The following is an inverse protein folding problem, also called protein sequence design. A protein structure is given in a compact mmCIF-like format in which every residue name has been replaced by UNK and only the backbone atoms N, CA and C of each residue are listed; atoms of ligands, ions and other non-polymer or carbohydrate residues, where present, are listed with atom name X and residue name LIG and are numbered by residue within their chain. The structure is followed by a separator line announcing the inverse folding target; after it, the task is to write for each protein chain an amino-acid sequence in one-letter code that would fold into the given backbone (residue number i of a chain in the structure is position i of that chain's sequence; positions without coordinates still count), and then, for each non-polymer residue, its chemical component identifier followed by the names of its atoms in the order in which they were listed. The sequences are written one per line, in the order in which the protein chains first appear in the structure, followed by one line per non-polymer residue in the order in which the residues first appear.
data_IF_533132191922
#
_entry.id   IF_533132191922
#
_cell.length_a   1.000
_cell.length_b   1.000
_cell.length_c   1.000
_cell.angle_alpha   90.00
_cell.angle_beta   90.00
_cell.angle_gamma   90.00
#
_symmetry.space_group_name_H-M   'P 1'
#
loop_
_entity.id
_entity.type
_entity.pdbx_description
1 polymer ?
#
# COMPACT_ATOMS: atom_id res chain seq x y z
N UNK A 1 11.22 19.81 2.64
CA UNK A 1 10.60 18.14 3.50
C UNK A 1 10.18 17.04 2.52
N UNK A 2 10.56 15.90 2.49
CA UNK A 2 10.30 14.81 2.41
C UNK A 2 8.49 14.36 1.58
N UNK A 3 8.49 14.45 0.36
CA UNK A 3 7.51 14.74 -0.55
C UNK A 3 6.40 13.40 0.20
N UNK A 4 4.83 13.36 -0.29
CA UNK A 4 4.37 11.61 -0.14
C UNK A 4 4.27 11.08 -0.74
N UNK A 5 4.42 9.88 -0.53
CA UNK A 5 4.33 8.36 -1.41
C UNK A 5 3.54 8.57 -2.75
N UNK A 6 4.00 8.02 -3.80
CA UNK A 6 3.06 8.72 -4.87
C UNK A 6 1.92 7.14 -5.03
N UNK A 7 0.87 7.56 -5.84
CA UNK A 7 0.35 6.40 -5.82
C UNK A 7 -0.02 6.22 -7.30
N UNK A 8 0.06 5.11 -7.70
CA UNK A 8 0.11 4.53 -8.98
C UNK A 8 -1.24 3.56 -9.01
N UNK A 9 -1.84 3.75 -10.15
CA UNK A 9 -3.02 2.14 -9.91
C UNK A 9 -2.50 1.73 -11.51
N UNK A 10 -2.62 0.33 -11.18
CA UNK A 10 -2.16 -0.58 -12.53
C UNK A 10 -2.83 -1.58 -12.70
N UNK A 11 -3.68 -2.18 -13.64
CA UNK A 11 -4.35 -3.00 -14.44
C UNK A 11 -3.82 -4.25 -14.53
N UNK A 12 -4.46 -5.48 -13.69
CA UNK A 12 -4.07 -7.20 -13.62
C UNK A 12 -3.23 -7.09 -13.30
N UNK A 13 -1.99 -6.49 -12.94
CA UNK A 13 -1.04 -7.36 -12.38
C UNK A 13 -0.31 -5.92 -11.80
N UNK A 14 1.13 -6.88 -10.96
CA UNK A 14 2.13 -5.80 -10.56
C UNK A 14 2.83 -5.59 -11.34
N UNK A 15 3.79 -4.41 -11.19
CA UNK A 15 5.05 -4.33 -12.03
C UNK A 15 6.27 -4.91 -11.70
N UNK A 16 6.80 -5.47 -12.95
CA UNK A 16 8.23 -6.65 -12.00
C UNK A 16 9.02 -5.85 -11.18
N UNK A 17 9.46 -4.60 -11.09
CA UNK A 17 9.87 -3.97 -10.23
C UNK A 17 8.96 -3.01 -9.43
N UNK A 18 9.19 -2.77 -8.23
CA UNK A 18 8.53 -2.13 -7.23
C UNK A 18 9.61 -0.79 -7.08
N UNK A 19 8.70 0.64 -7.04
CA UNK A 19 9.75 1.68 -6.82
C UNK A 19 9.62 2.05 -5.53
N UNK A 20 10.25 2.24 -4.83
CA UNK A 20 10.39 3.04 -3.25
C UNK A 20 9.58 4.18 -3.21
N UNK A 21 8.90 4.31 -2.23
CA UNK A 21 7.72 5.54 -2.20
C UNK A 21 6.63 5.46 -3.29
N UNK A 22 6.26 4.23 -3.26
CA UNK A 22 4.96 4.27 -4.48
C UNK A 22 4.19 2.89 -3.64
N UNK A 23 3.16 3.63 -3.75
CA UNK A 23 2.12 2.66 -3.62
C UNK A 23 1.46 2.03 -4.52
N UNK A 24 1.41 0.76 -4.90
CA UNK A 24 0.73 0.50 -6.63
C UNK A 24 -0.75 -0.19 -5.49
N UNK A 25 -2.01 0.07 -6.30
CA UNK A 25 -2.98 -0.26 -6.46
C UNK A 25 -3.34 -1.01 -8.13
N UNK A 26 -3.43 -2.68 -7.26
CA UNK A 26 -3.82 -3.23 -8.63
C UNK A 26 -5.75 -3.06 -8.82
N UNK A 27 -5.68 -3.06 -9.78
CA UNK A 27 -7.57 -2.76 -10.36
C UNK A 27 -7.29 -4.00 -11.50
N UNK A 28 -8.46 -4.85 -11.69
CA UNK A 28 -9.10 -6.06 -12.55
C UNK A 28 -10.32 -5.63 -12.26
N UNK A 29 -10.96 -5.73 -13.69
CA UNK A 29 -12.60 -5.32 -13.88
C UNK A 29 -13.52 -4.31 -12.80
N UNK A 30 -12.35 -3.42 -12.55
CA UNK A 30 -12.91 -2.30 -12.40
C UNK A 30 -13.13 -2.34 -11.11
N UNK A 31 -12.62 -3.55 -10.29
CA UNK A 31 -12.34 -3.90 -8.74
C UNK A 31 -10.64 -3.23 -7.97
N UNK A 32 -10.58 -2.75 -7.19
CA UNK A 32 -9.59 -2.98 -6.23
C UNK A 32 -9.14 -4.22 -5.45
N UNK A 33 -8.06 -4.54 -6.35
CA UNK A 33 -7.74 -5.82 -5.43
C UNK A 33 -6.67 -6.55 -4.61
N UNK A 34 -5.32 -5.23 -5.00
CA UNK A 34 -4.28 -5.70 -4.31
C UNK A 34 -3.38 -4.25 -3.91
N UNK A 35 -3.34 -3.78 -3.00
CA UNK A 35 -2.22 -2.48 -2.88
C UNK A 35 -1.08 -3.39 -2.33
N UNK A 36 0.46 -2.76 -3.24
CA UNK A 36 1.82 -3.25 -2.70
C UNK A 36 2.92 -1.81 -2.76
N UNK A 37 3.29 -2.04 -1.59
CA UNK A 37 4.71 -1.09 -2.06
C UNK A 37 5.71 -1.93 -1.05
N UNK A 38 7.36 -1.33 -1.17
CA UNK A 38 8.33 -1.06 -0.71
C UNK A 38 8.10 -1.01 0.72
N UNK A 39 8.70 -2.15 1.76
CA UNK A 39 8.54 -1.96 3.21
C UNK A 39 9.39 -0.61 3.52
N UNK A 40 8.62 0.47 4.15
CA UNK A 40 8.97 1.65 4.70
C UNK A 40 10.24 1.98 5.81
N UNK A 41 10.54 0.37 6.43
CA UNK A 41 10.95 0.58 7.41
C UNK A 41 12.76 0.49 7.03
N UNK A 42 13.01 0.29 5.64
CA UNK A 42 14.80 -0.17 4.85
C UNK A 42 14.78 -1.13 4.46
N UNK A 43 14.09 -2.39 4.84
CA UNK A 43 14.36 -3.96 4.64
C UNK A 43 14.07 -4.22 3.14
N UNK A 44 13.27 -3.59 2.35
CA UNK A 44 13.69 -3.70 0.95
C UNK A 44 12.01 -4.74 0.60
N UNK A 45 11.57 -5.65 1.76
CA UNK A 45 10.68 -6.48 1.48
C UNK A 45 9.52 -5.68 0.67
N UNK A 46 8.61 -6.10 -0.15
CA UNK A 46 7.20 -6.05 -0.54
C UNK A 46 6.73 -6.59 0.36
N UNK A 47 5.86 -5.41 0.42
CA UNK A 47 4.24 -5.35 1.25
C UNK A 47 3.72 -5.79 0.39
N UNK A 48 2.20 -6.81 0.67
CA UNK A 48 1.28 -6.70 -0.29
C UNK A 48 -0.21 -6.82 0.44
N UNK A 49 -1.11 -5.76 0.61
CA UNK A 49 -2.60 -5.86 1.48
C UNK A 49 -3.45 -6.16 0.31
N UNK A 50 -3.95 -7.36 0.87
CA UNK A 50 -5.15 -7.82 0.00
C UNK A 50 -6.35 -6.92 0.37
N UNK A 51 -6.84 -6.08 -0.76
CA UNK A 51 -8.11 -5.30 -0.80
C UNK A 51 -9.53 -5.86 -1.40
N UNK A 52 -9.33 -7.18 -1.38
CA UNK A 52 -10.50 -8.21 -1.03
C UNK A 52 -11.61 -8.12 -0.14
N UNK A 53 -12.76 -8.42 0.27
CA UNK A 53 -13.45 -8.42 1.10
C UNK A 53 -14.08 -9.68 1.85
N UNK A 54 -13.14 -10.71 1.05
CA UNK A 54 -14.08 -12.12 1.30
C UNK A 54 -12.76 -13.01 2.07
N UNK A 55 -11.43 -12.79 2.03
CA UNK A 55 -10.37 -12.93 3.02
C UNK A 55 -9.66 -11.63 4.13
N UNK A 56 -9.45 -12.24 5.20
CA UNK A 56 -8.37 -11.47 6.05
C UNK A 56 -7.14 -11.63 6.48
N UNK A 57 -6.40 -10.89 6.75
CA UNK A 57 -6.50 -9.02 6.41
C UNK A 57 -6.88 -8.81 5.54
N UNK A 58 -8.12 -7.60 5.26
CA UNK A 58 -8.25 -6.85 4.35
C UNK A 58 -8.24 -5.46 4.90
N UNK A 59 -7.71 -4.73 3.92
CA UNK A 59 -7.77 -3.64 3.65
C UNK A 59 -8.41 -2.55 2.60
N UNK A 60 -9.08 -1.54 3.11
CA UNK A 60 -9.35 -0.36 2.20
C UNK A 60 -8.53 0.23 1.51
N UNK A 61 -8.26 0.94 0.36
CA UNK A 61 -7.74 1.82 -0.32
C UNK A 61 -8.76 3.52 -0.17
N UNK A 62 -8.35 4.42 0.37
CA UNK A 62 -8.83 5.96 -0.16
C UNK A 62 -8.27 6.34 -1.12
N UNK A 63 -8.59 6.92 -2.05
CA UNK A 63 -8.03 7.67 -2.86
C UNK A 63 -8.55 9.31 -2.76
N UNK A 64 -7.68 10.03 -2.61
CA UNK A 64 -7.72 11.96 -2.25
C UNK A 64 -7.59 12.32 -3.67
N UNK A 65 -8.32 13.83 -3.87
CA UNK A 65 -8.37 14.41 -4.69
C UNK A 65 -6.94 15.09 -5.27
N UNK A 66 -6.12 15.04 -4.27
CA UNK A 66 -4.74 15.80 -3.84
C UNK A 66 -3.98 14.40 -4.73
N UNK A 67 -4.47 13.28 -5.05
CA UNK A 67 -3.45 12.31 -5.70
C UNK A 67 -3.25 11.16 -4.73
N UNK A 68 -3.33 11.73 -3.51
CA UNK A 68 -2.52 10.55 -2.55
C UNK A 68 -3.47 9.49 -2.21
N UNK A 69 -3.06 8.72 -1.29
CA UNK A 69 -4.14 7.42 -0.70
C UNK A 69 -3.83 7.45 0.74
N UNK A 70 -4.55 6.65 1.38
CA UNK A 70 -4.60 5.93 2.38
C UNK A 70 -4.87 4.83 2.27
N UNK A 71 -4.61 3.74 3.56
CA UNK A 71 -4.96 2.50 3.20
C UNK A 71 -5.92 2.27 5.18
N UNK A 72 -6.82 1.32 5.50
CA UNK A 72 -7.20 1.37 6.40
C UNK A 72 -7.79 -0.32 6.57
N UNK A 73 -7.23 -1.03 8.03
CA UNK A 73 -6.92 -0.32 8.81
C UNK A 73 -4.92 0.28 8.99
N UNK A 74 -4.35 -0.06 9.63
CA UNK A 74 -2.69 0.01 9.80
C UNK A 74 -2.32 -1.39 9.15
N UNK A 75 -1.65 -0.74 8.77
CA UNK A 75 -0.13 -1.99 8.11
C UNK A 75 0.64 -2.57 9.60
N UNK A 76 0.22 -4.20 9.49
CA UNK A 76 0.96 -4.46 10.70
C UNK A 76 1.77 -5.91 9.66
N UNK A 77 2.97 -5.78 9.47
CA UNK A 77 3.70 -6.93 9.50
C UNK A 77 4.05 -7.52 10.58
N UNK A 78 3.93 -8.98 10.42
CA UNK A 78 3.49 -9.62 11.92
C UNK A 78 5.34 -10.58 12.20
N UNK A 79 5.75 -10.58 10.81
CA UNK A 79 6.79 -11.45 10.96
C UNK A 79 8.17 -11.09 10.25
N UNK A 80 8.85 -11.40 10.05
CA UNK A 80 10.45 -10.48 9.59
C UNK A 80 10.80 -8.93 10.15
N UNK A 81 10.48 -7.86 9.81
CA UNK A 81 10.83 -6.67 10.48
C UNK A 81 10.07 -5.97 11.53
N UNK A 82 9.37 -6.39 11.80
CA UNK A 82 7.53 -6.32 12.38
C UNK A 82 7.32 -5.01 12.31
N UNK A 83 7.14 -4.34 11.12
CA UNK A 83 6.80 -3.07 10.76
C UNK A 83 5.13 -2.60 10.84
N UNK A 84 5.24 -2.08 12.28
CA UNK A 84 3.64 -1.05 12.25
C UNK A 84 3.48 0.61 11.68
N UNK A 85 2.67 0.04 10.90
CA UNK A 85 2.19 1.96 10.96
C UNK A 85 1.16 1.65 10.29
N UNK A 86 0.54 3.40 10.16
CA UNK A 86 -0.53 3.83 9.28
C UNK A 86 -0.27 3.99 7.89
N UNK A 87 -1.12 4.32 7.08
CA UNK A 87 0.18 4.74 5.62
C UNK A 87 -1.82 6.13 5.65
N UNK A 88 -1.71 7.12 5.81
CA UNK A 88 -2.67 8.32 5.43
C UNK A 88 -1.96 9.46 4.81
N UNK A 89 -2.81 9.59 3.11
CA UNK A 89 -2.48 10.65 2.52
C UNK A 89 -1.28 10.72 2.23
N UNK A 90 -1.03 9.21 1.53
CA UNK A 90 0.41 9.28 1.00
C UNK A 90 1.73 9.22 2.27
N UNK A 91 1.34 9.39 3.37
CA UNK A 91 2.12 9.19 4.67
C UNK A 91 2.52 8.21 5.52
N UNK A 92 3.87 7.68 5.47
CA UNK A 92 4.28 6.57 6.58
C UNK A 92 3.59 6.99 8.29
N UNK A 93 2.74 6.96 9.25
CA UNK A 93 3.08 6.94 10.55
C UNK A 93 2.91 5.97 11.52
N UNK A 94 4.19 6.10 12.13
CA UNK A 94 5.01 4.46 12.62
C UNK A 94 3.62 4.53 13.68
N UNK A 95 3.67 3.59 14.41
CA UNK A 95 3.03 3.43 15.96
C UNK A 95 4.05 3.32 16.82
#
# INVERSE_FOLDING_TARGET
MVPPYATVLVQDALPKTLKRRTLYVVQEDGFEEQAAMICPCGCKATLQMNLLTDERPCWRVTQHGDGTASLHPSVWRKKDCKSHFWFRRGRVKWC
#
